data_IF_148797623954
#
_entry.id   IF_148797623954
#
_cell.length_a   1.000
_cell.length_b   1.000
_cell.length_c   1.000
_cell.angle_alpha   90.00
_cell.angle_beta   90.00
_cell.angle_gamma   90.00
#
_symmetry.space_group_name_H-M   'P 1'
#
loop_
_entity.id
_entity.type
_entity.pdbx_description
1 polymer ?
#
# COMPACT_ATOMS: atom_id res chain seq x y z
N UNK A 1 -1.88 -67.28 -18.69
CA UNK A 1 -1.09 -66.22 -19.05
C UNK A 1 -2.27 -64.87 -19.60
N UNK A 2 -2.15 -63.32 -19.44
CA UNK A 2 -2.45 -62.64 -20.14
C UNK A 2 -3.41 -61.66 -19.54
N UNK A 3 -2.97 -60.90 -18.48
CA UNK A 3 -2.71 -59.84 -18.15
C UNK A 3 -3.50 -58.73 -18.62
N UNK A 4 -3.88 -58.27 -17.13
CA UNK A 4 -4.60 -56.59 -16.74
C UNK A 4 -4.29 -55.43 -17.97
N UNK A 5 -5.54 -54.69 -17.59
CA UNK A 5 -5.44 -53.27 -17.53
C UNK A 5 -6.67 -52.31 -17.15
N UNK A 6 -6.42 -52.43 -15.86
CA UNK A 6 -7.34 -51.30 -15.11
C UNK A 6 -6.77 -50.18 -15.48
N UNK A 7 -7.31 -49.42 -15.83
CA UNK A 7 -6.44 -47.44 -15.81
C UNK A 7 -7.29 -46.62 -15.14
N UNK A 8 -7.27 -46.80 -13.90
CA UNK A 8 -7.36 -45.62 -12.93
C UNK A 8 -6.94 -44.29 -13.55
N UNK A 9 -7.28 -43.58 -14.02
CA UNK A 9 -6.59 -42.10 -14.07
C UNK A 9 -7.72 -41.50 -12.69
N UNK A 10 -6.31 -41.05 -11.89
CA UNK A 10 -6.82 -40.25 -10.60
C UNK A 10 -6.31 -38.68 -11.57
N UNK A 11 -6.73 -38.01 -11.50
CA UNK A 11 -7.08 -36.80 -11.60
C UNK A 11 -6.43 -35.98 -10.20
N UNK A 12 -5.80 -35.86 -10.00
CA UNK A 12 -4.90 -34.92 -8.42
C UNK A 12 -5.08 -33.63 -8.79
N UNK A 13 -6.28 -32.51 -8.43
CA UNK A 13 -6.13 -31.41 -8.38
C UNK A 13 -5.23 -31.32 -7.41
N UNK A 14 -4.23 -30.75 -7.95
CA UNK A 14 -3.48 -30.08 -7.11
C UNK A 14 -3.80 -28.45 -6.83
N UNK A 15 -4.81 -27.97 -5.88
CA UNK A 15 -5.35 -27.01 -5.07
C UNK A 15 -4.06 -25.99 -4.87
N UNK A 16 -3.21 -25.40 -5.55
CA UNK A 16 -2.19 -24.56 -5.09
C UNK A 16 -3.10 -23.45 -4.86
N UNK A 17 -2.99 -23.48 -3.18
CA UNK A 17 -3.27 -21.99 -2.48
C UNK A 17 -2.41 -21.14 -2.42
N UNK A 18 -3.06 -20.50 -3.59
CA UNK A 18 -2.47 -19.25 -3.91
C UNK A 18 -2.06 -17.92 -2.62
N UNK A 19 -1.21 -18.42 -1.76
CA UNK A 19 -1.19 -17.27 -0.51
C UNK A 19 -1.03 -15.59 -1.32
N UNK A 20 -2.18 -15.46 -0.20
CA UNK A 20 -2.77 -14.44 -0.91
C UNK A 20 -1.63 -12.93 -0.80
N UNK A 21 -1.31 -12.66 -1.81
CA UNK A 21 0.13 -12.09 -1.88
C UNK A 21 -0.15 -10.22 -1.33
N UNK A 22 -0.07 -10.39 -0.02
CA UNK A 22 -0.22 -8.60 0.67
C UNK A 22 0.69 -7.83 0.89
N UNK A 23 0.53 -6.35 -0.28
CA UNK A 23 1.93 -5.28 0.32
C UNK A 23 1.42 -4.37 0.71
N UNK A 24 2.49 -3.14 1.47
CA UNK A 24 1.92 -1.91 1.79
C UNK A 24 2.98 -0.98 1.31
N UNK A 25 2.76 -0.34 0.78
CA UNK A 25 3.45 0.79 0.59
C UNK A 25 3.09 2.45 1.91
N UNK A 26 4.29 2.59 2.56
CA UNK A 26 4.18 3.65 3.83
C UNK A 26 4.97 4.78 3.08
N UNK A 27 3.88 6.24 2.95
CA UNK A 27 4.66 7.10 3.02
C UNK A 27 4.10 8.47 4.33
N UNK A 28 5.43 9.13 4.81
CA UNK A 28 5.37 9.60 5.74
C UNK A 28 6.12 11.47 5.39
N UNK A 29 4.84 12.24 6.41
CA UNK A 29 5.82 13.45 6.52
C UNK A 29 5.71 13.34 7.94
N UNK A 30 7.07 14.49 8.59
CA UNK A 30 7.20 14.82 9.67
C UNK A 30 8.45 13.14 10.20
N UNK A 31 7.65 13.36 11.57
CA UNK A 31 8.27 11.95 12.30
C UNK A 31 7.61 11.41 13.45
N UNK A 32 7.42 10.07 13.82
CA UNK A 32 6.74 9.58 14.18
C UNK A 32 6.94 9.67 15.86
N UNK A 33 5.64 10.24 16.12
CA UNK A 33 5.31 11.09 17.87
C UNK A 33 5.43 12.55 17.85
N UNK A 34 5.56 12.79 17.12
CA UNK A 34 5.51 14.55 16.72
C UNK A 34 3.76 14.20 16.32
N UNK A 35 3.13 16.05 16.53
CA UNK A 35 1.75 16.69 16.21
C UNK A 35 2.24 16.63 15.04
N UNK A 36 3.21 16.93 13.62
CA UNK A 36 3.27 16.95 12.48
C UNK A 36 3.08 15.84 12.15
N UNK A 37 3.19 14.39 12.60
CA UNK A 37 3.23 13.35 11.76
C UNK A 37 1.97 13.17 10.97
N UNK A 38 2.39 12.80 9.84
CA UNK A 38 1.17 11.83 9.04
C UNK A 38 1.99 11.02 8.00
N UNK A 39 0.94 10.04 8.15
CA UNK A 39 1.29 8.70 6.84
C UNK A 39 0.25 8.19 6.08
N UNK A 40 0.25 7.92 5.24
CA UNK A 40 -0.28 7.37 4.27
C UNK A 40 -0.13 6.00 3.92
N UNK A 41 -0.50 4.86 4.06
CA UNK A 41 -0.52 3.67 3.67
C UNK A 41 -1.82 2.97 3.01
N UNK A 42 -0.93 2.67 1.61
CA UNK A 42 -0.87 1.91 0.76
C UNK A 42 -1.13 0.17 0.56
N UNK A 43 -2.59 -0.10 0.47
CA UNK A 43 -2.68 -1.50 0.16
C UNK A 43 -2.74 -2.34 -0.01
N UNK A 44 -1.87 -3.33 -0.64
CA UNK A 44 -2.51 -4.02 -2.16
C UNK A 44 -2.40 -5.63 -1.48
N UNK A 45 -3.54 -6.16 -2.05
CA UNK A 45 -4.35 -7.44 -1.35
C UNK A 45 -4.30 -8.23 -3.04
N UNK A 46 -3.83 -9.54 -3.11
CA UNK A 46 -4.37 -10.10 -4.28
C UNK A 46 -4.12 -9.40 -5.45
N UNK A 47 -3.06 -8.57 -6.39
CA UNK A 47 -2.96 -8.02 -7.07
C UNK A 47 -4.29 -6.70 -7.18
N UNK A 48 -4.55 -6.83 -6.26
CA UNK A 48 -5.84 -5.40 -6.26
C UNK A 48 -5.38 -4.70 -4.99
N UNK A 49 -5.55 -2.99 -5.89
CA UNK A 49 -6.11 -2.17 -4.33
C UNK A 49 -7.37 -2.57 -3.18
N UNK A 50 -6.66 -2.09 -1.97
CA UNK A 50 -7.32 -2.65 -1.02
C UNK A 50 -7.63 -1.27 0.13
N UNK A 51 -7.20 -0.95 1.12
CA UNK A 51 -7.20 -0.05 1.92
C UNK A 51 -6.16 0.82 1.28
N UNK A 52 -6.25 1.98 1.71
CA UNK A 52 -6.12 3.47 2.04
C UNK A 52 -5.69 4.00 3.76
N UNK A 53 -5.36 3.56 4.64
CA UNK A 53 -4.53 4.16 5.80
C UNK A 53 -4.65 5.64 5.93
N UNK A 54 -4.47 6.39 6.84
CA UNK A 54 -4.05 7.92 7.14
C UNK A 54 -3.70 7.97 8.37
N UNK A 55 -2.97 7.68 8.81
CA UNK A 55 -2.29 7.97 10.17
C UNK A 55 -1.71 9.48 10.65
N UNK A 56 -1.95 9.90 11.34
CA UNK A 56 -1.56 11.23 11.80
C UNK A 56 -1.67 11.71 13.55
N UNK A 57 -0.93 12.73 13.83
CA UNK A 57 -0.30 13.39 15.11
C UNK A 57 0.71 12.40 16.00
N UNK A 58 0.51 13.07 17.12
CA UNK A 58 1.54 12.09 18.16
C UNK A 58 1.26 10.80 18.71
N UNK A 59 0.00 10.65 18.52
CA UNK A 59 -0.91 9.57 19.27
C UNK A 59 -1.38 8.80 17.84
N UNK A 60 -0.95 8.84 16.73
CA UNK A 60 -1.25 7.90 15.96
C UNK A 60 -2.40 7.79 15.03
N UNK A 61 -3.29 8.67 15.43
CA UNK A 61 -4.59 8.74 15.10
C UNK A 61 -4.78 8.25 13.66
N UNK A 62 -5.62 6.97 13.82
CA UNK A 62 -5.81 6.81 12.20
C UNK A 62 -7.45 6.32 11.43
N UNK A 63 -7.72 6.65 10.36
CA UNK A 63 -8.22 7.43 9.27
C UNK A 63 -8.59 6.43 8.28
N UNK A 64 -9.29 5.65 7.71
CA UNK A 64 -9.79 5.07 6.55
C UNK A 64 -9.88 5.98 5.57
N UNK A 65 -8.91 6.07 4.43
CA UNK A 65 -9.33 6.82 2.87
C UNK A 65 -9.68 6.01 1.55
N UNK A 66 -11.04 6.66 1.01
CA UNK A 66 -11.17 5.96 -0.02
C UNK A 66 -10.51 6.63 -0.87
N UNK A 67 -10.23 5.43 -2.38
CA UNK A 67 -9.46 5.78 -3.26
C UNK A 67 -10.85 6.13 -4.32
N UNK A 68 -10.79 7.56 -4.97
CA UNK A 68 -11.90 8.08 -5.45
C UNK A 68 -11.35 8.89 -7.01
N UNK A 69 -10.48 7.95 -7.34
CA UNK A 69 -10.17 7.67 -8.81
C UNK A 69 -8.41 8.63 -9.46
N UNK A 70 -8.19 8.04 -10.37
CA UNK A 70 -7.48 8.71 -11.29
C UNK A 70 -7.68 10.23 -11.60
N UNK A 71 -6.54 11.34 -11.52
CA UNK A 71 -6.51 12.58 -11.88
C UNK A 71 -5.17 12.84 -12.76
N UNK A 72 -5.08 12.86 -14.35
CA UNK A 72 -4.31 13.37 -14.68
C UNK A 72 -2.95 12.38 -14.46
N UNK A 73 -2.06 13.28 -14.30
CA UNK A 73 -0.60 12.48 -13.45
C UNK A 73 -0.54 12.20 -12.47
N UNK A 74 -2.11 12.12 -11.46
CA UNK A 74 -2.11 11.76 -9.91
C UNK A 74 -3.30 10.87 -9.92
N UNK A 75 -3.31 10.62 -8.42
CA UNK A 75 -5.05 10.28 -8.17
C UNK A 75 -5.51 10.66 -7.00
N UNK A 76 -6.87 10.76 -6.89
CA UNK A 76 -7.31 11.23 -5.63
C UNK A 76 -7.91 9.83 -4.38
N UNK A 77 -7.40 10.58 -3.70
CA UNK A 77 -8.16 9.85 -2.17
C UNK A 77 -8.88 11.10 -1.25
N UNK A 78 -9.96 10.07 -0.68
CA UNK A 78 -11.01 10.72 0.01
C UNK A 78 -11.00 10.54 1.48
N UNK A 79 -11.49 11.50 2.70
CA UNK A 79 -11.57 11.47 3.93
C UNK A 79 -13.19 10.88 3.74
N UNK A 80 -13.86 10.34 5.06
CA UNK A 80 -15.29 10.37 5.42
C UNK A 80 -15.49 11.61 5.14
N UNK A 81 -15.09 12.68 5.72
CA UNK A 81 -15.90 14.13 5.83
C UNK A 81 -16.08 14.76 4.44
N UNK A 82 -15.44 14.35 3.49
CA UNK A 82 -15.65 14.53 1.61
C UNK A 82 -14.37 15.70 1.59
N UNK A 83 -13.36 15.74 2.43
CA UNK A 83 -12.25 16.19 2.02
C UNK A 83 -11.48 15.62 0.83
N UNK A 84 -10.99 15.36 -0.43
CA UNK A 84 -10.27 15.31 -1.17
C UNK A 84 -8.70 15.69 -1.36
N UNK A 85 -7.72 14.65 -1.61
CA UNK A 85 -6.27 14.97 -1.45
C UNK A 85 -5.86 14.39 -2.90
N UNK A 86 -5.13 15.23 -3.89
CA UNK A 86 -4.63 14.73 -5.05
C UNK A 86 -3.08 13.97 -4.54
N UNK A 87 -2.57 12.94 -4.82
CA UNK A 87 -1.62 12.26 -4.47
C UNK A 87 -0.46 12.39 -6.29
N UNK A 88 0.58 12.81 -5.83
CA UNK A 88 1.37 12.75 -7.78
C UNK A 88 2.45 12.09 -6.72
N UNK A 89 2.52 10.91 -7.78
CA UNK A 89 4.12 10.41 -7.63
C UNK A 89 4.92 11.12 -8.36
N UNK A 90 6.19 11.10 -7.68
CA UNK A 90 7.58 12.32 -8.54
C UNK A 90 8.51 11.38 -7.29
N UNK A 91 9.17 10.76 -8.46
CA UNK A 91 10.31 10.12 -8.48
C UNK A 91 9.81 9.14 -7.59
N UNK A 92 10.56 8.43 -6.12
CA UNK A 92 9.95 7.86 -4.77
C UNK A 92 9.12 8.59 -4.26
N UNK A 93 8.51 9.52 -4.07
CA UNK A 93 7.87 10.44 -2.93
C UNK A 93 7.04 10.83 -3.92
N UNK A 94 5.73 11.35 -2.87
CA UNK A 94 4.20 11.77 -3.35
C UNK A 94 4.14 13.49 -2.59
N UNK A 95 3.56 13.82 -3.77
CA UNK A 95 3.46 15.31 -3.61
C UNK A 95 1.80 15.20 -2.89
N UNK A 96 1.25 15.36 -1.66
CA UNK A 96 -0.25 15.41 -1.33
C UNK A 96 -0.82 16.97 -1.26
N UNK A 97 -1.83 17.23 -2.28
CA UNK A 97 -2.34 18.45 -2.13
C UNK A 97 -3.42 18.55 -1.75
N UNK A 98 -3.90 18.99 -1.46
CA UNK A 98 -5.95 19.41 -0.77
C UNK A 98 -5.74 20.88 -1.97
N UNK A 99 -6.87 20.80 -3.20
CA UNK A 99 -6.83 22.18 -4.36
C UNK A 99 -7.31 23.30 -3.72
N UNK A 100 -8.01 22.73 -2.64
CA UNK A 100 -9.69 23.81 -1.99
C UNK A 100 -8.57 24.29 -0.97
N UNK A 101 -7.44 23.85 -0.43
CA UNK A 101 -6.76 24.94 0.64
C UNK A 101 -5.08 24.86 0.07
N UNK A 102 -4.48 25.39 1.28
CA UNK A 102 -3.17 25.75 1.17
C UNK A 102 -2.20 24.67 1.78
N UNK A 103 -3.12 23.39 1.71
CA UNK A 103 -2.47 21.42 2.41
C UNK A 103 -1.45 21.33 0.62
N UNK A 104 -0.36 21.55 0.93
CA UNK A 104 0.95 20.98 -0.01
C UNK A 104 1.87 20.32 0.59
N UNK A 105 1.92 18.80 0.87
CA UNK A 105 2.95 18.37 1.53
C UNK A 105 4.12 17.63 0.34
N UNK A 106 5.00 16.79 0.86
CA UNK A 106 6.16 15.67 0.09
C UNK A 106 6.24 14.66 1.08
N UNK A 107 5.54 13.24 0.98
CA UNK A 107 5.54 12.10 1.53
C UNK A 107 6.74 11.63 1.28
N UNK A 108 7.64 11.62 1.77
CA UNK A 108 8.47 10.17 1.72
C UNK A 108 8.41 8.96 2.08
N UNK A 109 9.14 7.52 1.70
CA UNK A 109 8.87 6.39 1.93
C UNK A 109 9.69 6.39 3.28
N UNK A 110 8.38 5.44 4.27
CA UNK A 110 8.43 5.04 5.83
C UNK A 110 9.17 3.62 5.46
N UNK A 111 10.57 3.68 5.98
CA UNK A 111 11.16 2.44 6.28
C UNK A 111 10.42 1.58 7.94
N UNK A 112 9.42 0.75 7.40
CA UNK A 112 8.94 -0.53 8.76
C UNK A 112 9.52 -1.83 8.64
N UNK A 113 10.40 -1.33 10.17
CA UNK A 113 11.13 -2.70 10.43
C UNK A 113 12.04 -2.40 11.37
N UNK A 114 13.28 -3.81 11.72
CA UNK A 114 13.99 -3.57 12.44
C UNK A 114 14.81 -2.58 12.30
N UNK A 115 15.10 -1.34 13.69
CA UNK A 115 16.14 -0.33 13.47
C UNK A 115 17.63 -0.97 14.36
N UNK A 116 18.96 -0.88 13.88
CA UNK A 116 19.69 -1.37 14.63
C UNK A 116 19.88 -2.75 15.18
N UNK A 117 18.94 -3.53 14.90
CA UNK A 117 18.38 -4.86 15.22
C UNK A 117 17.24 -4.76 15.98
N UNK A 118 16.64 -3.73 16.41
CA UNK A 118 15.50 -3.73 17.22
C UNK A 118 14.12 -4.00 17.17
N UNK A 119 13.49 -4.71 17.26
CA UNK A 119 11.99 -4.61 16.59
C UNK A 119 11.55 -6.05 15.68
N UNK A 120 10.69 -6.03 14.45
CA UNK A 120 10.54 -6.90 13.64
C UNK A 120 10.28 -6.57 12.24
N UNK A 121 10.59 -7.64 11.50
CA UNK A 121 10.66 -7.26 10.12
C UNK A 121 9.08 -7.06 9.84
N UNK A 122 8.90 -6.41 9.05
CA UNK A 122 7.38 -6.04 7.90
C UNK A 122 7.34 -6.57 6.94
N UNK A 123 6.99 -8.05 7.26
CA UNK A 123 7.13 -9.33 5.64
C UNK A 123 5.65 -8.46 4.36
N UNK A 124 4.97 -7.76 4.97
CA UNK A 124 4.39 -7.12 4.10
C UNK A 124 4.19 -5.96 3.33
N UNK A 125 5.30 -5.17 4.28
CA UNK A 125 6.18 -3.64 3.88
C UNK A 125 6.85 -3.69 2.56
N UNK A 126 6.38 -2.87 1.73
CA UNK A 126 7.72 -2.80 0.63
C UNK A 126 8.94 -2.17 1.27
N UNK A 127 9.88 -3.31 0.34
CA UNK A 127 11.07 -3.69 1.27
C UNK A 127 12.51 -1.98 0.70
N UNK A 128 11.98 -1.62 -0.18
CA UNK A 128 12.75 -0.15 -0.46
C UNK A 128 11.24 0.98 -0.74
N UNK A 129 11.93 1.94 -1.64
CA UNK A 129 11.32 3.16 -1.57
C UNK A 129 11.14 2.86 -3.34
N UNK A 130 11.65 1.98 -3.78
CA UNK A 130 11.47 1.35 -5.56
C UNK A 130 10.14 0.56 -5.74
N UNK A 131 10.46 -0.52 -4.66
CA UNK A 131 9.26 -1.38 -4.73
C UNK A 131 7.91 -0.88 -3.85
N UNK A 132 8.43 0.39 -3.21
CA UNK A 132 7.18 1.24 -2.75
C UNK A 132 6.25 2.08 -3.63
N UNK A 133 7.00 2.69 -4.91
CA UNK A 133 6.78 3.44 -5.57
C UNK A 133 6.10 2.67 -6.84
N UNK A 134 6.83 1.21 -7.24
CA UNK A 134 5.93 0.61 -8.41
C UNK A 134 4.74 -0.10 -7.63
N UNK A 135 4.43 -0.14 -6.28
CA UNK A 135 3.45 -0.93 -5.70
C UNK A 135 1.99 0.75 -5.92
N UNK A 136 2.68 1.49 -5.73
CA UNK A 136 1.82 3.21 -6.42
C UNK A 136 1.41 3.40 -7.92
N UNK A 137 2.20 2.95 -8.55
CA UNK A 137 2.01 3.41 -10.17
C UNK A 137 1.51 1.96 -10.71
N UNK A 138 1.52 1.03 -9.54
CA UNK A 138 0.76 -0.12 -10.83
C UNK A 138 -0.24 -0.45 -10.02
N UNK A 139 -1.13 -0.01 -8.73
CA UNK A 139 -2.37 -0.49 -8.25
C UNK A 139 -2.79 0.86 -8.04
N UNK A 140 -2.43 2.18 -7.91
CA UNK A 140 -3.38 3.26 -7.53
C UNK A 140 -2.98 3.88 -8.86
N UNK A 141 -2.03 4.27 -10.04
CA UNK A 141 -2.02 5.05 -11.03
C UNK A 141 -2.56 4.65 -12.51
N UNK A 142 -2.64 3.22 -12.53
CA UNK A 142 -3.44 2.36 -13.31
C UNK A 142 -4.66 2.75 -14.10
#
# INVERSE_FOLDING_TARGET
MRRSFFVLIAILFIGGTAYAQTKVANYSYGKPGTDTYEQLSFWVKDGKKSSIDYNYGRDRKEVKLRYAGRYEASFKVQFPNNTTLTVNPKGTTLIVVNTKSNYAKTFVWEYEGPVNGIGTFCDVCAQDEKEAMRLIRTYYFR
#
